data_IF_301796057725
#
_entry.id   IF_301796057725
#
_cell.length_a   1.000
_cell.length_b   1.000
_cell.length_c   1.000
_cell.angle_alpha   90.00
_cell.angle_beta   90.00
_cell.angle_gamma   90.00
#
_symmetry.space_group_name_H-M   'P 1'
#
loop_
_entity.id
_entity.type
_entity.pdbx_description
1 polymer ?
#
# COMPACT_ATOMS: atom_id res chain seq x y z
N UNK A 1 59.98 -15.74 1.01
CA UNK A 1 59.05 -16.19 1.43
C UNK A 1 57.63 -15.82 1.38
N UNK A 2 57.39 -15.90 0.17
CA UNK A 2 55.90 -14.83 -0.63
C UNK A 2 54.74 -15.66 0.17
N UNK A 3 54.26 -14.61 0.94
CA UNK A 3 52.46 -14.70 1.07
C UNK A 3 51.62 -14.24 0.18
N UNK A 4 51.36 -15.30 -0.67
CA UNK A 4 50.27 -14.73 -1.66
C UNK A 4 48.50 -14.83 -0.69
N UNK A 5 48.11 -13.40 -0.24
CA UNK A 5 46.91 -13.59 0.30
C UNK A 5 46.21 -13.57 -0.78
N UNK A 6 45.35 -14.58 -1.18
CA UNK A 6 43.94 -15.04 -1.70
C UNK A 6 42.82 -14.42 -1.15
N UNK A 7 42.42 -13.10 -1.44
CA UNK A 7 41.47 -12.35 -1.13
C UNK A 7 39.93 -13.20 -2.34
N UNK A 8 39.64 -14.32 -1.59
CA UNK A 8 38.25 -14.62 -1.70
C UNK A 8 36.99 -13.53 -2.02
N UNK A 9 37.10 -13.13 -2.81
CA UNK A 9 35.96 -12.50 -3.22
C UNK A 9 34.48 -13.22 -3.44
N UNK A 10 33.71 -13.56 -2.05
CA UNK A 10 32.24 -14.10 -2.39
C UNK A 10 31.87 -13.21 -2.43
N UNK A 11 31.55 -13.30 -4.07
CA UNK A 11 30.25 -12.70 -5.02
C UNK A 11 29.12 -13.26 -4.36
N UNK A 12 28.25 -12.17 -3.42
CA UNK A 12 26.92 -13.03 -3.33
C UNK A 12 26.06 -12.13 -4.60
N UNK A 13 25.71 -13.15 -5.60
CA UNK A 13 24.57 -12.85 -6.29
C UNK A 13 23.20 -12.51 -5.52
N UNK A 14 22.86 -11.51 -5.17
CA UNK A 14 21.52 -10.95 -5.04
C UNK A 14 20.81 -11.40 -5.96
N UNK A 15 20.20 -12.34 -6.26
CA UNK A 15 19.00 -12.70 -7.40
C UNK A 15 18.25 -11.72 -7.05
N UNK A 16 17.96 -10.59 -7.87
CA UNK A 16 17.06 -9.41 -7.65
C UNK A 16 15.63 -10.19 -8.17
N UNK A 17 15.16 -11.23 -7.93
CA UNK A 17 13.82 -11.88 -8.38
C UNK A 17 12.98 -10.46 -9.16
N UNK A 18 12.85 -10.61 -10.07
CA UNK A 18 11.87 -9.59 -10.95
C UNK A 18 10.73 -9.94 -10.76
N UNK A 19 10.36 -10.44 -9.57
CA UNK A 19 8.69 -11.01 -9.48
C UNK A 19 8.05 -9.42 -9.89
N UNK A 20 7.27 -9.54 -11.04
CA UNK A 20 6.44 -8.99 -10.53
C UNK A 20 5.06 -9.08 -10.08
N UNK A 21 3.57 -8.80 -9.99
CA UNK A 21 2.93 -8.74 -9.51
C UNK A 21 2.85 -9.32 -7.56
N UNK A 22 1.74 -10.05 -7.30
CA UNK A 22 1.91 -9.78 -5.41
C UNK A 22 3.13 -10.09 -5.25
N UNK A 23 4.23 -10.72 -5.70
CA UNK A 23 5.65 -11.43 -5.54
C UNK A 23 6.43 -9.79 -4.96
N UNK A 24 6.66 -9.14 -6.16
CA UNK A 24 7.02 -7.48 -6.42
C UNK A 24 6.22 -6.59 -4.88
N UNK A 25 5.14 -7.00 -4.74
CA UNK A 25 4.21 -5.82 -3.63
C UNK A 25 5.00 -6.42 -2.35
N UNK A 26 5.15 -7.66 -2.12
CA UNK A 26 5.66 -8.76 -1.14
C UNK A 26 6.91 -8.56 -0.58
N UNK A 27 7.75 -7.60 -1.69
CA UNK A 27 8.64 -7.66 -1.31
C UNK A 27 9.00 -6.47 -1.31
N UNK A 28 7.84 -5.52 -1.20
CA UNK A 28 8.58 -3.96 -1.63
C UNK A 28 7.52 -2.97 0.03
N UNK A 29 6.34 -4.16 0.11
CA UNK A 29 5.77 -3.44 1.43
C UNK A 29 5.46 -3.72 2.81
N UNK A 30 7.40 -4.55 2.84
CA UNK A 30 7.80 -4.01 4.44
C UNK A 30 8.69 -2.65 4.27
N UNK A 31 8.54 -2.33 3.32
CA UNK A 31 9.72 -0.76 3.75
C UNK A 31 8.64 -0.23 4.00
N UNK A 32 7.46 -0.05 3.02
CA UNK A 32 6.89 1.17 2.79
C UNK A 32 5.52 1.27 3.59
N UNK A 33 5.37 0.08 4.34
CA UNK A 33 4.64 0.00 5.58
C UNK A 33 5.14 0.25 6.75
N UNK A 34 6.57 0.08 7.09
CA UNK A 34 7.92 0.09 8.05
C UNK A 34 6.99 -0.66 8.99
N UNK A 35 6.64 -2.14 8.37
CA UNK A 35 6.39 -2.79 9.27
C UNK A 35 6.55 -4.43 8.94
N UNK A 36 7.17 -5.11 9.68
CA UNK A 36 7.78 -6.81 8.90
C UNK A 36 6.47 -7.56 8.66
N UNK A 37 7.71 -8.09 7.51
CA UNK A 37 6.72 -9.06 6.51
C UNK A 37 6.00 -9.86 7.12
N UNK A 38 6.14 -10.82 8.32
CA UNK A 38 5.40 -11.63 8.85
C UNK A 38 3.82 -10.94 8.97
N UNK A 39 3.57 -9.26 9.52
CA UNK A 39 2.51 -9.02 10.17
C UNK A 39 1.86 -8.00 9.00
N UNK A 40 2.10 -8.58 7.55
CA UNK A 40 1.62 -7.40 6.64
C UNK A 40 1.19 -9.05 5.27
N UNK A 41 -0.68 -8.35 5.31
CA UNK A 41 -1.40 -9.37 4.31
C UNK A 41 -1.34 -8.92 3.11
N UNK A 42 -0.78 -9.28 1.97
CA UNK A 42 -1.06 -9.08 0.74
C UNK A 42 -2.45 -9.87 -0.16
N UNK A 43 -2.88 -8.85 -0.37
CA UNK A 43 -4.34 -9.56 -1.38
C UNK A 43 -4.59 -8.35 -2.29
N UNK A 44 -5.14 -9.39 -3.72
CA UNK A 44 -5.71 -8.40 -4.83
C UNK A 44 -7.03 -7.96 -4.08
N UNK A 45 -7.05 -6.62 -5.03
CA UNK A 45 -8.50 -5.72 -5.06
C UNK A 45 -9.69 -6.33 -5.23
N UNK A 46 -9.51 -7.44 -6.28
CA UNK A 46 -10.70 -8.00 -6.39
C UNK A 46 -10.00 -9.55 -7.12
N UNK A 47 -10.86 -10.34 -6.40
CA UNK A 47 -10.72 -12.22 -6.65
C UNK A 47 -10.92 -12.47 -8.05
N UNK A 48 -11.01 -11.41 -9.16
CA UNK A 48 -10.98 -12.13 -10.42
C UNK A 48 -10.42 -10.91 -11.11
N UNK A 49 -9.03 -10.12 -10.29
CA UNK A 49 -8.54 -9.26 -10.71
C UNK A 49 -7.84 -9.84 -12.32
N UNK A 50 -6.60 -9.19 -12.67
CA UNK A 50 -5.71 -9.79 -13.58
C UNK A 50 -4.19 -9.65 -12.35
N UNK A 51 -3.22 -10.73 -12.71
CA UNK A 51 -2.25 -10.98 -12.08
C UNK A 51 -1.42 -10.11 -11.99
N UNK A 52 -1.50 -8.87 -12.58
CA UNK A 52 -0.70 -7.57 -12.64
C UNK A 52 -1.03 -6.84 -11.42
N UNK A 53 -2.09 -6.84 -10.61
CA UNK A 53 -2.93 -5.90 -9.70
C UNK A 53 -4.14 -5.42 -9.96
N UNK A 54 -4.48 -4.29 -9.35
CA UNK A 54 -3.61 -3.75 -8.20
C UNK A 54 -4.19 -4.47 -7.15
N UNK A 55 -3.37 -4.74 -6.27
CA UNK A 55 -2.90 -5.66 -4.86
C UNK A 55 -3.24 -4.06 -3.79
N UNK A 56 -4.06 -4.89 -2.59
CA UNK A 56 -3.57 -3.66 -1.18
C UNK A 56 -2.57 -4.87 -0.41
N UNK A 57 -2.14 -4.12 0.62
CA UNK A 57 -1.21 -4.53 1.67
C UNK A 57 -1.40 -3.86 2.77
N UNK A 58 -1.87 -4.64 3.83
CA UNK A 58 -2.12 -4.00 5.34
C UNK A 58 -1.27 -4.43 6.12
N UNK A 59 -1.32 -4.07 7.10
CA UNK A 59 -0.24 -4.11 8.47
C UNK A 59 0.36 -3.25 9.14
N UNK A 60 0.39 -3.57 10.25
CA UNK A 60 0.70 -2.14 11.17
C UNK A 60 -0.10 -1.17 11.37
N UNK A 61 -0.70 -1.35 11.49
CA UNK A 61 -2.58 0.16 10.81
C UNK A 61 -2.09 0.74 9.70
N UNK A 62 -1.42 0.03 9.06
CA UNK A 62 -1.36 1.00 7.41
C UNK A 62 -1.83 0.03 6.67
N UNK A 63 -2.71 0.82 5.53
CA UNK A 63 -3.38 0.49 4.35
C UNK A 63 -2.79 0.81 2.84
N UNK A 64 -1.85 -0.01 2.30
CA UNK A 64 -1.02 0.62 0.88
C UNK A 64 -1.84 -0.11 -0.25
N UNK A 65 -2.07 0.67 -1.36
CA UNK A 65 -2.26 0.24 -2.88
C UNK A 65 -1.07 -0.42 -3.46
N UNK A 66 -0.34 -1.01 -4.41
CA UNK A 66 -0.12 -0.99 -5.09
C UNK A 66 -0.30 -1.68 -6.70
N UNK A 67 0.38 -1.01 -7.63
CA UNK A 67 0.19 -1.36 -8.79
C UNK A 67 2.18 -2.10 -9.04
N UNK A 68 1.97 -3.59 -9.96
CA UNK A 68 2.72 -4.59 -10.29
C UNK A 68 2.67 -4.61 -11.59
N UNK A 69 3.20 -3.59 -12.83
CA UNK A 69 3.21 -4.48 -13.57
C UNK A 69 4.51 -5.06 -14.33
N UNK A 70 4.17 -6.56 -14.97
CA UNK A 70 4.89 -6.81 -15.78
C UNK A 70 6.30 -6.45 -16.08
N UNK A 71 6.18 -5.49 -16.75
CA UNK A 71 7.54 -4.80 -16.85
C UNK A 71 7.51 -3.42 -16.29
N UNK A 72 8.42 -3.21 -15.00
CA UNK A 72 8.19 -1.75 -14.63
C UNK A 72 8.58 -2.18 -13.10
N UNK A 73 8.44 -1.15 -12.56
CA UNK A 73 8.47 -0.93 -10.72
C UNK A 73 7.11 -1.18 -10.49
N UNK A 74 7.50 -1.47 -9.15
CA UNK A 74 6.19 -1.60 -8.57
C UNK A 74 5.73 -0.30 -7.84
N UNK A 75 4.52 0.16 -7.70
CA UNK A 75 4.31 1.45 -7.06
C UNK A 75 3.35 1.06 -5.86
N UNK A 76 3.42 1.96 -5.16
CA UNK A 76 2.75 1.66 -4.35
C UNK A 76 1.79 3.47 -3.67
N UNK A 77 1.02 3.26 -3.10
CA UNK A 77 0.00 4.52 -2.44
C UNK A 77 -0.46 3.97 -1.72
N UNK A 78 0.01 5.09 -0.16
CA UNK A 78 -0.83 5.15 0.99
C UNK A 78 -2.27 5.83 1.01
N UNK A 79 -2.82 4.89 1.09
CA UNK A 79 -4.32 4.40 0.96
C UNK A 79 -4.94 5.18 2.34
N UNK A 80 -4.41 4.69 3.57
CA UNK A 80 -5.18 5.13 4.95
C UNK A 80 -4.59 7.12 4.79
N UNK A 81 -3.49 7.28 4.61
CA UNK A 81 -3.11 8.06 4.20
C UNK A 81 -3.88 9.25 3.63
N UNK A 82 -4.21 8.98 2.42
CA UNK A 82 -4.37 9.82 1.40
C UNK A 82 -6.08 10.03 1.93
N UNK A 83 -7.05 9.03 2.44
CA UNK A 83 -8.43 9.54 2.75
C UNK A 83 -8.35 9.83 4.10
N UNK A 84 -7.46 9.64 4.99
CA UNK A 84 -8.02 10.23 6.28
C UNK A 84 -7.31 11.70 6.14
N UNK A 85 -6.78 11.66 5.29
CA UNK A 85 -6.14 13.77 5.29
C UNK A 85 -7.15 14.24 4.73
N UNK A 86 -7.57 13.68 3.38
CA UNK A 86 -8.92 14.19 3.10
C UNK A 86 -10.63 13.93 3.75
N UNK A 87 -10.60 13.08 4.70
CA UNK A 87 -12.06 13.39 5.43
C UNK A 87 -11.04 14.07 6.75
N UNK A 88 -10.22 14.11 7.13
CA UNK A 88 -10.04 15.26 8.75
C UNK A 88 -10.12 16.45 8.06
N UNK A 89 -10.22 17.08 6.87
CA UNK A 89 -10.45 18.27 5.94
C UNK A 89 -12.20 18.33 6.02
N UNK A 90 -12.89 17.57 5.40
CA UNK A 90 -13.80 17.54 4.93
C UNK A 90 -15.17 16.95 6.21
N UNK A 91 -14.36 16.57 7.39
CA UNK A 91 -15.26 16.30 8.54
C UNK A 91 -14.71 17.37 9.83
N UNK A 92 -13.58 18.06 9.24
CA UNK A 92 -13.31 18.99 10.36
C UNK A 92 -12.89 18.53 11.78
N UNK A 93 -12.16 17.13 11.56
CA UNK A 93 -11.47 16.19 12.41
C UNK A 93 -10.31 15.59 12.47
N UNK A 94 -9.34 15.91 13.24
CA UNK A 94 -7.92 15.58 13.94
C UNK A 94 -7.85 14.11 12.92
N UNK A 95 -6.87 13.80 12.39
CA UNK A 95 -6.75 12.35 11.52
C UNK A 95 -6.38 11.21 12.63
N UNK A 96 -6.01 11.40 13.44
CA UNK A 96 -5.69 10.74 15.25
C UNK A 96 -6.87 10.28 15.59
N UNK A 97 -8.18 10.81 15.60
CA UNK A 97 -9.80 10.66 15.87
C UNK A 97 -10.45 9.76 15.12
N UNK A 98 -9.83 9.98 13.72
CA UNK A 98 -10.76 9.08 12.13
C UNK A 98 -10.23 7.46 12.44
N UNK A 99 -11.67 6.82 12.33
CA UNK A 99 -11.51 5.23 11.78
C UNK A 99 -11.96 4.88 10.43
N UNK A 100 -10.89 4.33 10.02
CA UNK A 100 -11.00 4.27 8.28
C UNK A 100 -11.69 2.36 8.24
N UNK A 101 -12.64 2.63 7.69
CA UNK A 101 -13.34 0.68 7.26
C UNK A 101 -13.22 0.86 5.83
N UNK A 102 -12.83 -0.30 5.42
CA UNK A 102 -13.09 -1.24 4.13
C UNK A 102 -14.55 -1.30 4.13
N UNK A 103 -15.34 -0.63 3.10
CA UNK A 103 -16.36 -0.93 2.72
C UNK A 103 -16.61 -2.30 1.55
N UNK A 104 -15.85 -1.67 0.27
CA UNK A 104 -15.56 -2.50 -0.66
C UNK A 104 -14.28 -2.55 -1.27
N UNK A 105 -14.08 -2.80 -2.45
CA UNK A 105 -12.46 -2.91 -2.69
C UNK A 105 -11.41 -1.14 -3.25
N UNK A 106 -12.64 -0.53 -3.42
CA UNK A 106 -12.36 1.27 -3.80
C UNK A 106 -13.13 2.32 -2.76
N UNK A 107 -13.96 1.71 -2.46
CA UNK A 107 -14.90 2.16 -1.31
C UNK A 107 -14.42 2.50 0.31
N UNK A 108 -14.40 3.60 1.12
CA UNK A 108 -14.13 3.09 2.27
C UNK A 108 -15.14 4.39 3.20
N UNK A 109 -15.11 4.19 4.11
CA UNK A 109 -15.75 4.47 5.31
C UNK A 109 -14.87 5.12 6.58
N UNK A 110 -15.19 6.08 6.82
CA UNK A 110 -14.24 7.18 7.51
C UNK A 110 -15.42 7.92 8.83
N UNK A 111 -15.17 7.54 9.97
CA UNK A 111 -15.95 8.03 11.33
C UNK A 111 -14.90 8.46 12.02
N UNK A 112 -15.35 9.76 12.57
CA UNK A 112 -14.53 10.83 13.89
C UNK A 112 -15.87 11.60 13.75
N UNK A 113 -15.09 11.97 14.90
CA UNK A 113 -15.46 13.18 15.83
C UNK A 113 -17.09 14.02 15.62
N UNK A 114 -17.85 12.89 15.86
CA UNK A 114 -19.69 12.78 15.73
C UNK A 114 -20.18 12.76 14.15
N UNK A 115 -19.17 12.43 13.10
CA UNK A 115 -19.50 12.54 12.01
C UNK A 115 -18.71 11.16 11.39
N UNK A 116 -19.84 11.02 9.97
CA UNK A 116 -19.14 9.65 8.99
C UNK A 116 -19.57 10.17 7.53
N UNK A 117 -18.50 9.81 6.95
CA UNK A 117 -18.60 9.56 5.61
C UNK A 117 -17.82 8.62 4.49
N UNK A 118 -18.15 8.49 3.50
CA UNK A 118 -17.85 7.45 2.22
C UNK A 118 -16.76 8.21 1.53
N UNK A 119 -15.57 7.74 1.09
CA UNK A 119 -15.00 8.29 0.14
C UNK A 119 -14.37 6.55 -0.92
N UNK A 120 -14.44 7.48 -2.09
CA UNK A 120 -13.86 6.48 -3.25
C UNK A 120 -12.59 6.66 -3.66
N UNK A 121 -11.68 5.79 -3.65
CA UNK A 121 -10.50 6.34 -3.99
C UNK A 121 -10.17 5.87 -5.41
N UNK A 122 -9.88 6.86 -5.78
CA UNK A 122 -9.55 6.82 -7.44
C UNK A 122 -7.72 7.01 -7.80
N UNK A 123 -7.56 6.35 -8.27
CA UNK A 123 -6.34 5.90 -8.47
C UNK A 123 -5.85 6.02 -10.29
N UNK A 124 -5.92 7.12 -11.01
CA UNK A 124 -5.38 7.58 -12.25
C UNK A 124 -4.10 7.39 -12.41
N UNK A 125 -3.01 7.42 -13.60
CA UNK A 125 -1.89 7.83 -14.12
C UNK A 125 -1.40 9.11 -13.06
N UNK A 126 -0.47 8.60 -12.50
CA UNK A 126 0.16 9.55 -11.65
C UNK A 126 -0.27 9.80 -9.92
N UNK A 127 -0.98 9.27 -9.69
CA UNK A 127 -0.93 8.64 -8.49
C UNK A 127 -2.62 8.46 -7.80
N UNK A 128 -3.13 8.01 -6.48
CA UNK A 128 -4.33 8.07 -5.57
C UNK A 128 -5.06 9.16 -5.20
N UNK A 129 -6.49 9.78 -5.63
CA UNK A 129 -6.99 10.49 -4.57
C UNK A 129 -7.95 10.01 -3.79
N UNK A 130 -8.94 10.69 -2.71
CA UNK A 130 -10.11 10.32 -2.41
C UNK A 130 -11.16 11.43 -2.69
N UNK A 131 -12.36 10.97 -3.18
CA UNK A 131 -13.07 11.62 -3.11
C UNK A 131 -14.51 11.34 -2.43
N UNK A 132 -15.06 12.35 -1.79
CA UNK A 132 -16.25 11.96 -1.29
C UNK A 132 -17.03 11.26 -1.95
N UNK A 133 -18.14 10.57 -1.32
CA UNK A 133 -19.09 10.02 -1.97
C UNK A 133 -20.67 10.35 -1.09
N UNK A 134 -20.38 10.19 0.27
CA UNK A 134 -21.87 10.69 0.73
C UNK A 134 -20.87 11.20 2.27
N UNK A 135 -21.62 12.38 3.11
CA UNK A 135 -21.48 12.31 4.24
C UNK A 135 -22.63 12.62 5.10
N UNK A 136 -22.76 11.86 5.96
CA UNK A 136 -24.15 12.30 7.08
C UNK A 136 -23.68 12.53 8.29
N UNK A 137 -24.49 13.52 9.14
CA UNK A 137 -24.18 13.49 10.26
C UNK A 137 -24.72 13.23 11.79
#
# INVERSE_FOLDING_TARGET
MKYSFLCACLASLALIACGGGIEGVRARAPADLQCDAGAIEVRPTSPSGPPAGPFYAEGCDQLWRYVSPPRGQTEGSDVKGIITRQASFDLSCSVDQLQLTALNADTFGVKGCDKQASYLLVCPVGGCKAVQNTQSQ
#
